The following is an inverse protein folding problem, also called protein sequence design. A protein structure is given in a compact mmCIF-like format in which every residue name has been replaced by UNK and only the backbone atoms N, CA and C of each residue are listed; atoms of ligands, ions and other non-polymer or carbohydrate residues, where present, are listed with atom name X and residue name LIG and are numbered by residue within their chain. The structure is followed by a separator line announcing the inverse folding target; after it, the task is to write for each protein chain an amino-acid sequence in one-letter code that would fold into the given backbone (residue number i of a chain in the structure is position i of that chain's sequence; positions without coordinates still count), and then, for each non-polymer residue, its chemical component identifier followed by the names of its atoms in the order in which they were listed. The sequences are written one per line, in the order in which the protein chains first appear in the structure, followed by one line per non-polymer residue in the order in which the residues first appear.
data_IF_714040814551
#
_entry.id   IF_714040814551
#
_cell.length_a   1.000
_cell.length_b   1.000
_cell.length_c   1.000
_cell.angle_alpha   90.00
_cell.angle_beta   90.00
_cell.angle_gamma   90.00
#
_symmetry.space_group_name_H-M   'P 1'
#
loop_
_entity.id
_entity.type
_entity.pdbx_description
1 polymer ?
#
# COMPACT_ATOMS: atom_id res chain seq x y z
N UNK A 1 -42.64 28.87 26.24
CA UNK A 1 -42.51 28.09 26.06
C UNK A 1 -42.13 27.18 25.31
N UNK A 2 -41.73 26.64 24.70
CA UNK A 2 -41.38 24.85 23.51
C UNK A 2 -41.23 25.67 22.17
N UNK A 3 -39.82 25.43 21.75
CA UNK A 3 -38.78 23.85 21.78
C UNK A 3 -38.02 24.41 20.61
N UNK A 4 -36.90 24.54 20.82
CA UNK A 4 -35.70 24.27 19.86
C UNK A 4 -35.78 22.54 18.71
N UNK A 5 -35.62 23.18 17.76
CA UNK A 5 -34.74 21.55 17.09
C UNK A 5 -33.87 22.66 15.79
N UNK A 6 -32.72 22.16 16.16
CA UNK A 6 -31.58 22.38 15.51
C UNK A 6 -31.38 21.46 14.40
N UNK A 7 -31.81 21.34 13.10
CA UNK A 7 -31.37 20.52 12.20
C UNK A 7 -30.18 20.23 11.75
N UNK A 8 -28.94 20.23 12.61
CA UNK A 8 -27.42 20.06 12.30
C UNK A 8 -27.27 19.08 10.94
N UNK A 9 -27.24 19.34 9.38
CA UNK A 9 -27.60 18.23 9.15
C UNK A 9 -25.69 18.15 8.61
N UNK A 10 -25.23 17.16 9.43
CA UNK A 10 -23.88 16.85 9.26
C UNK A 10 -24.26 15.79 7.63
N UNK A 11 -23.60 16.63 6.64
CA UNK A 11 -23.08 15.75 5.52
C UNK A 11 -21.82 15.06 5.69
N UNK A 12 -21.66 14.41 6.58
CA UNK A 12 -20.87 13.35 6.79
C UNK A 12 -20.43 12.57 5.40
N UNK A 13 -20.13 12.99 4.15
CA UNK A 13 -19.75 12.54 3.52
C UNK A 13 -18.33 11.30 3.27
N UNK A 14 -19.12 10.02 3.70
CA UNK A 14 -18.48 8.72 3.83
C UNK A 14 -17.96 8.83 2.73
N UNK A 15 -16.30 9.08 2.35
CA UNK A 15 -15.74 8.19 1.55
C UNK A 15 -15.58 7.13 1.80
N UNK A 16 -16.35 6.05 0.93
CA UNK A 16 -16.81 4.62 0.95
C UNK A 16 -15.04 4.00 1.03
N UNK A 17 -14.23 3.76 2.13
CA UNK A 17 -13.18 2.68 1.63
C UNK A 17 -13.86 1.79 0.77
N UNK A 18 -11.97 2.04 -0.27
CA UNK A 18 -11.94 1.16 -1.67
C UNK A 18 -12.01 0.17 -1.20
N UNK A 19 -12.87 -1.23 -0.58
CA UNK A 19 -13.09 -2.33 -0.11
C UNK A 19 -11.82 -3.14 -0.90
N UNK A 20 -11.01 -4.04 -0.24
CA UNK A 20 -10.00 -4.67 -0.58
C UNK A 20 -10.75 -5.71 -1.59
N UNK A 21 -10.16 -6.18 -2.46
CA UNK A 21 -10.35 -7.18 -3.50
C UNK A 21 -10.19 -8.60 -2.67
N UNK A 22 -10.55 -9.59 -3.74
CA UNK A 22 -9.56 -11.14 -3.52
C UNK A 22 -8.71 -11.36 -4.97
N UNK A 23 -9.01 -10.32 -5.98
CA UNK A 23 -8.12 -10.23 -7.03
C UNK A 23 -6.99 -9.33 -6.95
N UNK A 24 -5.83 -10.33 -7.65
CA UNK A 24 -4.22 -9.64 -7.18
C UNK A 24 -4.09 -8.70 -7.87
N UNK A 25 -5.28 -8.61 -9.62
CA UNK A 25 -4.48 -7.59 -10.17
C UNK A 25 -5.38 -5.64 -10.33
N UNK A 26 -6.18 -6.24 -8.80
CA UNK A 26 -6.71 -5.16 -7.96
C UNK A 26 -5.30 -4.19 -7.28
N UNK A 27 -4.94 -4.65 -7.07
CA UNK A 27 -3.75 -4.47 -5.98
C UNK A 27 -2.15 -3.84 -7.03
N UNK A 28 -1.99 -4.41 -8.16
CA UNK A 28 -1.50 -3.78 -9.33
C UNK A 28 -1.73 -2.26 -9.76
N UNK A 29 -2.53 -2.25 -9.45
CA UNK A 29 -3.35 -0.92 -9.82
C UNK A 29 -2.88 0.53 -8.49
N UNK A 30 -2.54 0.00 -7.19
CA UNK A 30 -1.96 1.05 -6.44
C UNK A 30 -0.68 1.46 -6.32
N UNK A 31 -0.29 2.67 -7.27
CA UNK A 31 0.94 2.85 -7.44
C UNK A 31 1.27 4.18 -6.37
N UNK A 32 0.68 4.33 -5.23
CA UNK A 32 0.88 5.58 -4.49
C UNK A 32 0.34 5.26 -3.32
N UNK A 33 1.32 5.73 -2.08
CA UNK A 33 1.26 5.77 -0.64
C UNK A 33 -0.10 5.98 -0.15
N UNK A 34 -0.73 6.72 -0.46
CA UNK A 34 -2.01 7.85 -0.37
C UNK A 34 -3.27 6.33 -1.14
N UNK A 35 -2.97 6.10 -1.90
CA UNK A 35 -3.58 4.70 -2.51
C UNK A 35 -3.87 3.86 -1.82
N UNK A 36 -2.50 2.92 -1.15
CA UNK A 36 -2.53 2.26 -0.51
C UNK A 36 -3.07 1.95 0.97
N UNK A 37 -2.84 3.38 1.80
CA UNK A 37 -3.17 3.80 2.96
C UNK A 37 -4.75 3.61 2.84
N UNK A 38 -5.72 3.83 1.57
CA UNK A 38 -6.71 4.00 1.43
C UNK A 38 -7.39 2.91 1.63
N UNK A 39 -6.95 1.35 1.32
CA UNK A 39 -7.10 0.11 0.93
C UNK A 39 -7.35 -0.70 1.96
N UNK A 40 -5.38 -0.24 2.67
CA UNK A 40 -5.14 -1.20 4.05
C UNK A 40 -5.80 -1.07 4.71
N UNK A 41 -6.61 -1.83 5.35
CA UNK A 41 -6.91 -1.36 6.74
C UNK A 41 -5.78 -2.37 7.96
N UNK A 42 -5.61 -1.53 9.30
CA UNK A 42 -4.73 -1.83 10.34
C UNK A 42 -5.20 -3.45 11.13
N UNK A 43 -4.45 -4.44 10.59
CA UNK A 43 -2.81 -4.18 10.88
C UNK A 43 -2.11 -4.40 10.02
N UNK A 44 -1.39 -3.11 10.02
CA UNK A 44 0.11 -3.30 8.76
C UNK A 44 1.28 -3.33 9.52
N UNK A 45 1.97 -4.62 9.40
CA UNK A 45 3.27 -4.68 9.54
C UNK A 45 3.95 -3.57 8.82
N UNK A 46 5.08 -2.92 9.25
CA UNK A 46 6.11 -1.94 8.69
C UNK A 46 6.80 -2.32 9.05
N UNK A 47 8.06 -2.27 7.60
CA UNK A 47 9.71 -2.64 7.78
C UNK A 47 10.57 -1.49 6.77
N UNK A 48 11.56 -0.69 7.50
CA UNK A 48 12.22 0.49 6.66
C UNK A 48 13.35 -0.78 6.00
N UNK A 49 13.82 -0.78 5.06
CA UNK A 49 15.04 -1.17 4.52
C UNK A 49 15.87 -0.28 3.52
N UNK A 50 17.10 -0.29 3.30
CA UNK A 50 17.94 0.46 2.04
C UNK A 50 17.88 -0.71 1.10
N UNK A 51 17.94 -0.23 -0.50
CA UNK A 51 18.12 -1.13 -1.60
C UNK A 51 18.67 0.08 -2.81
N UNK A 52 19.85 -0.43 -3.55
CA UNK A 52 20.72 0.77 -4.58
C UNK A 52 20.74 1.99 -3.92
N UNK A 53 20.77 2.16 -2.45
CA UNK A 53 21.20 3.55 -1.88
C UNK A 53 19.53 4.17 -2.07
N UNK A 54 18.71 3.91 -1.86
CA UNK A 54 17.30 4.74 -1.56
C UNK A 54 16.67 3.68 -0.33
N UNK A 55 15.87 4.23 0.23
CA UNK A 55 15.02 4.18 1.19
C UNK A 55 13.65 3.61 0.93
N UNK A 56 13.25 2.57 1.69
CA UNK A 56 11.86 1.92 1.29
C UNK A 56 11.31 1.38 2.48
N UNK A 57 10.02 1.12 2.68
CA UNK A 57 8.91 1.10 3.15
C UNK A 57 8.65 -0.57 3.09
N UNK A 58 8.59 -1.68 3.40
CA UNK A 58 7.84 -2.71 3.33
C UNK A 58 6.43 -2.39 4.09
N UNK A 59 5.39 -2.84 3.98
CA UNK A 59 3.92 -2.56 4.25
C UNK A 59 3.65 -4.08 4.02
N UNK A 60 3.16 -4.59 5.13
CA UNK A 60 2.42 -6.32 5.40
C UNK A 60 1.67 -6.13 5.96
N UNK A 61 -0.01 -6.50 4.84
CA UNK A 61 -1.23 -6.83 5.67
C UNK A 61 -1.06 -8.38 5.64
N UNK A 62 -1.66 -8.50 7.17
CA UNK A 62 -2.04 -9.91 7.96
C UNK A 62 -3.50 -10.35 7.02
N UNK A 63 -4.28 -9.26 7.13
CA UNK A 63 -5.74 -10.27 6.67
C UNK A 63 -5.90 -10.22 4.62
N UNK A 64 -5.16 -9.69 4.36
CA UNK A 64 -4.58 -9.72 2.39
C UNK A 64 -3.63 -10.88 2.21
N UNK A 65 -2.76 -11.15 3.56
CA UNK A 65 -1.80 -11.78 3.31
C UNK A 65 -0.86 -11.14 2.17
N UNK A 66 -0.62 -9.74 1.83
CA UNK A 66 -0.04 -8.94 0.73
C UNK A 66 0.98 -8.28 1.25
N UNK A 67 2.10 -8.37 0.86
CA UNK A 67 3.22 -6.59 0.89
C UNK A 67 2.97 -5.94 -0.35
N UNK A 68 3.42 -4.93 0.44
CA UNK A 68 3.83 -3.58 -0.65
C UNK A 68 5.19 -2.87 -0.29
N UNK A 69 5.66 -2.85 -1.31
CA UNK A 69 7.25 -2.11 -0.98
C UNK A 69 6.94 -0.80 -1.59
N UNK A 70 7.07 0.35 -0.70
CA UNK A 70 6.83 1.71 -1.03
C UNK A 70 8.62 2.51 -1.16
N UNK A 71 8.55 3.49 -2.58
CA UNK A 71 9.91 3.95 -2.37
C UNK A 71 9.71 5.16 -1.58
N UNK A 72 10.38 6.15 -0.20
CA UNK A 72 10.41 6.60 0.54
C UNK A 72 10.46 8.07 -0.15
N UNK A 73 11.41 8.39 -1.32
CA UNK A 73 11.62 9.49 -2.10
C UNK A 73 10.61 9.87 -2.69
N UNK A 74 9.88 9.12 -3.18
CA UNK A 74 8.91 8.95 -4.03
C UNK A 74 7.59 9.01 -3.81
N UNK A 75 7.36 8.21 -2.72
CA UNK A 75 6.26 8.05 -2.13
C UNK A 75 5.13 7.10 -2.80
N UNK A 76 5.75 6.34 -4.32
CA UNK A 76 5.21 5.73 -5.02
C UNK A 76 5.35 3.84 -4.97
N UNK A 77 4.67 3.03 -4.85
CA UNK A 77 4.39 1.76 -4.69
C UNK A 77 5.44 0.91 -5.88
N UNK A 78 6.29 0.21 -5.79
CA UNK A 78 7.11 0.01 -7.00
C UNK A 78 6.91 -1.67 -6.78
N UNK A 79 6.37 -2.03 -5.80
CA UNK A 79 5.99 -3.81 -5.70
C UNK A 79 4.80 -4.24 -4.77
N UNK A 80 3.85 -5.38 -5.38
CA UNK A 80 2.90 -5.68 -4.80
C UNK A 80 3.17 -7.43 -5.03
N UNK A 81 2.62 -7.78 -3.93
CA UNK A 81 3.33 -9.64 -3.61
C UNK A 81 2.42 -10.21 -2.50
N UNK A 82 1.80 -11.48 -2.79
CA UNK A 82 1.79 -12.42 -2.14
C UNK A 82 2.50 -13.05 -1.07
N UNK A 83 2.07 -12.79 0.47
CA UNK A 83 2.87 -12.97 1.39
C UNK A 83 3.60 -12.10 2.06
N UNK A 84 4.86 -12.28 3.34
CA UNK A 84 5.13 -11.28 3.98
C UNK A 84 6.65 -11.09 3.88
N UNK A 85 7.36 -12.40 2.46
CA UNK A 85 8.91 -12.16 2.46
C UNK A 85 9.27 -10.86 1.80
N UNK A 86 10.29 -10.40 2.45
CA UNK A 86 10.59 -8.73 1.69
C UNK A 86 11.28 -9.22 -0.03
N UNK A 87 10.66 -8.61 -0.57
CA UNK A 87 11.43 -8.94 -2.48
C UNK A 87 11.85 -7.24 -2.73
N UNK A 88 12.46 -7.17 -3.85
CA UNK A 88 12.78 -6.48 -4.75
C UNK A 88 12.07 -5.04 -5.36
N UNK A 89 12.67 -3.95 -5.61
CA UNK A 89 11.90 -2.76 -6.06
C UNK A 89 12.59 -3.12 -7.70
N UNK A 90 13.64 -4.05 -7.64
CA UNK A 90 14.64 -3.87 -8.58
C UNK A 90 14.52 -5.72 -9.30
N UNK A 91 13.45 -6.66 -9.39
CA UNK A 91 13.78 -8.36 -9.96
C UNK A 91 14.65 -7.89 -10.78
N UNK A 92 15.90 -8.62 -10.98
CA UNK A 92 16.68 -8.96 -11.87
C UNK A 92 15.39 -10.10 -12.70
N UNK A 93 15.26 -9.67 -14.28
CA UNK A 93 14.87 -10.88 -14.80
C UNK A 93 15.43 -12.02 -14.87
N UNK A 94 14.75 -13.02 -15.16
CA UNK A 94 15.22 -14.54 -15.14
C UNK A 94 16.38 -15.12 -16.08
N UNK A 95 16.98 -14.01 -17.00
CA UNK A 95 18.12 -14.03 -17.42
C UNK A 95 18.95 -13.39 -17.43
N UNK A 96 18.98 -12.37 -16.83
CA UNK A 96 20.26 -11.35 -16.47
C UNK A 96 21.18 -11.87 -15.75
N UNK A 97 22.35 -11.87 -15.69
CA UNK A 97 23.88 -12.09 -15.32
C UNK A 97 23.54 -11.26 -14.05
N UNK A 98 24.26 -11.61 -12.73
CA UNK A 98 24.37 -10.57 -11.67
C UNK A 98 24.99 -9.67 -12.10
N UNK A 99 25.83 -9.23 -13.28
CA UNK A 99 26.71 -7.97 -13.60
C UNK A 99 25.74 -7.15 -14.35
N UNK A 100 24.38 -7.08 -14.89
CA UNK A 100 23.58 -6.09 -15.52
C UNK A 100 22.40 -6.06 -14.38
N UNK A 101 22.46 -6.99 -13.41
CA UNK A 101 21.64 -6.81 -12.61
C UNK A 101 21.91 -5.97 -11.09
N UNK A 102 21.71 -4.84 -10.82
CA UNK A 102 22.26 -3.73 -9.62
C UNK A 102 22.35 -4.40 -8.63
#
# INVERSE_FOLDING_TARGET
MKTVLLFSVLLFAFNKPLLASNEPEFYDSIRTLEKLLSVVEEPIETYAFQEQGMEFTHFFSIDLNRSFIVNDELGEVCSTYVGRQIESCFPCQSQESSENCP
#
